data_IF_464279367699
#
_entry.id   IF_464279367699
#
_cell.length_a   1.000
_cell.length_b   1.000
_cell.length_c   1.000
_cell.angle_alpha   90.00
_cell.angle_beta   90.00
_cell.angle_gamma   90.00
#
_symmetry.space_group_name_H-M   'P 1'
#
loop_
_entity.id
_entity.type
_entity.pdbx_description
1 polymer ?
#
# COMPACT_ATOMS: atom_id res chain seq x y z
N UNK A 1 -12.06 -4.56 -7.28
CA UNK A 1 -11.92 -5.47 -6.54
C UNK A 1 -10.71 -5.24 -5.80
N UNK A 2 -10.28 -5.41 -4.52
CA UNK A 2 -8.54 -5.75 -4.06
C UNK A 2 -7.75 -5.77 -4.57
N UNK A 3 -6.65 -5.07 -4.96
CA UNK A 3 -5.32 -5.12 -5.59
C UNK A 3 -4.66 -5.89 -5.19
N UNK A 4 -4.64 -6.72 -3.90
CA UNK A 4 -3.89 -7.77 -3.67
C UNK A 4 -4.82 -8.85 -3.89
N UNK A 5 -5.79 -8.97 -3.34
CA UNK A 5 -6.82 -9.99 -3.71
C UNK A 5 -6.32 -10.67 -5.44
N UNK A 6 -6.67 -10.04 -5.94
CA UNK A 6 -5.98 -9.96 -7.16
C UNK A 6 -4.82 -10.82 -7.51
N UNK A 7 -3.80 -9.92 -7.27
CA UNK A 7 -2.18 -10.44 -7.46
C UNK A 7 -2.51 -11.90 -6.66
N UNK A 8 -2.83 -12.53 -5.08
CA UNK A 8 -2.94 -13.75 -4.21
C UNK A 8 -3.74 -15.01 -5.34
N UNK A 9 -5.10 -14.55 -6.24
CA UNK A 9 -5.52 -15.49 -7.00
C UNK A 9 -6.06 -15.79 -8.41
N UNK A 10 -4.81 -14.55 -9.00
CA UNK A 10 -4.87 -14.17 -10.33
C UNK A 10 -6.41 -13.46 -10.75
N UNK A 11 -6.53 -13.38 -12.15
CA UNK A 11 -7.59 -12.62 -13.16
C UNK A 11 -6.91 -10.52 -13.25
N UNK A 12 -7.64 -9.92 -14.09
CA UNK A 12 -7.76 -8.56 -13.99
C UNK A 12 -6.41 -8.15 -14.92
N UNK A 13 -5.79 -9.15 -15.37
CA UNK A 13 -4.83 -8.93 -16.65
C UNK A 13 -3.34 -9.97 -15.27
N UNK A 14 -3.12 -9.90 -14.20
CA UNK A 14 -2.75 -10.80 -13.19
C UNK A 14 -2.62 -11.94 -13.57
N UNK A 15 -1.61 -13.17 -14.62
CA UNK A 15 -2.19 -13.97 -15.52
C UNK A 15 -1.37 -15.18 -14.35
N UNK A 16 -0.68 -15.47 -13.27
CA UNK A 16 -0.70 -16.09 -12.31
C UNK A 16 -1.02 -15.10 -10.92
N UNK A 17 -1.43 -16.91 -10.31
CA UNK A 17 -2.15 -16.06 -8.84
C UNK A 17 -0.09 -16.20 -8.00
N UNK A 18 -0.08 -14.82 -7.23
CA UNK A 18 1.50 -15.34 -6.27
C UNK A 18 0.89 -15.76 -4.81
N UNK A 19 1.66 -16.51 -4.38
CA UNK A 19 1.57 -17.34 -3.19
C UNK A 19 1.65 -15.91 -2.25
N UNK A 20 0.89 -15.86 -1.05
CA UNK A 20 1.12 -14.47 0.06
C UNK A 20 2.62 -14.68 0.13
N UNK A 21 2.98 -15.73 0.29
CA UNK A 21 5.02 -15.66 0.78
C UNK A 21 5.53 -14.75 -0.05
N UNK A 22 5.67 -14.91 -1.41
CA UNK A 22 6.27 -14.35 -2.45
C UNK A 22 6.01 -12.77 -2.41
N UNK A 23 4.84 -12.37 -1.18
CA UNK A 23 4.68 -10.55 -1.19
C UNK A 23 5.13 -9.99 0.21
N UNK A 24 5.33 -8.73 -0.53
CA UNK A 24 5.89 -8.06 0.93
C UNK A 24 5.02 -6.63 0.61
N UNK A 25 4.98 -6.33 2.03
CA UNK A 25 4.68 -4.64 2.09
C UNK A 25 5.86 -3.71 2.38
N UNK A 26 5.72 -2.67 1.95
CA UNK A 26 6.99 -1.71 2.21
C UNK A 26 6.13 -0.71 2.85
N UNK A 27 7.18 -0.08 4.16
CA UNK A 27 6.37 1.15 4.88
C UNK A 27 7.28 2.21 4.83
N UNK A 28 7.02 3.62 4.66
CA UNK A 28 7.46 4.55 4.41
C UNK A 28 6.64 5.51 5.17
N UNK A 29 7.61 6.72 5.55
CA UNK A 29 7.21 8.04 5.96
C UNK A 29 6.89 9.12 4.80
N UNK A 30 5.17 9.16 4.95
CA UNK A 30 5.14 10.35 3.73
C UNK A 30 5.79 12.06 3.47
N UNK A 31 5.98 12.49 4.84
CA UNK A 31 6.42 13.05 5.32
C UNK A 31 8.64 13.23 4.96
N UNK A 32 9.41 11.85 5.37
CA UNK A 32 10.12 11.40 4.69
C UNK A 32 10.79 11.63 3.55
N UNK A 33 9.62 10.40 2.94
CA UNK A 33 9.65 10.31 1.18
C UNK A 33 9.82 12.03 0.54
N UNK A 34 8.32 12.94 1.04
CA UNK A 34 8.57 14.20 0.28
C UNK A 34 9.78 15.28 0.66
N UNK A 35 10.65 14.74 1.75
CA UNK A 35 11.76 15.63 2.06
C UNK A 35 12.74 15.69 1.15
N UNK A 36 12.56 14.64 -0.19
CA UNK A 36 13.94 14.13 -0.82
C UNK A 36 13.58 14.93 -2.10
N UNK A 37 12.99 16.20 -2.31
CA UNK A 37 12.59 16.83 -3.25
C UNK A 37 12.31 16.35 -4.46
N UNK A 38 11.67 15.57 -4.64
CA UNK A 38 11.04 14.79 -5.97
C UNK A 38 10.02 15.21 -6.34
N UNK A 39 9.22 14.99 -7.93
CA UNK A 39 8.14 15.71 -7.29
C UNK A 39 7.58 14.08 -7.54
N UNK A 40 5.82 14.49 -6.50
CA UNK A 40 5.02 13.44 -6.20
C UNK A 40 3.85 13.74 -5.97
N UNK A 41 2.88 13.11 -6.05
CA UNK A 41 1.41 13.61 -5.71
C UNK A 41 0.54 12.38 -5.11
N UNK A 42 -0.39 12.87 -4.89
CA UNK A 42 -1.63 12.08 -4.08
C UNK A 42 -2.68 12.11 -4.08
N UNK A 43 -3.85 11.21 -4.05
CA UNK A 43 -5.27 11.32 -4.12
C UNK A 43 -6.02 11.39 -3.24
N UNK A 44 -6.73 11.80 -3.10
CA UNK A 44 -8.10 11.04 -2.29
C UNK A 44 -8.61 10.20 -2.57
N UNK A 45 -8.53 9.37 -2.98
CA UNK A 45 -8.64 8.19 -3.63
C UNK A 45 -8.73 7.68 -4.93
N UNK A 46 -8.98 6.22 -5.46
CA UNK A 46 -8.26 5.85 -6.70
C UNK A 46 -8.08 6.65 -7.77
N UNK A 47 -7.00 6.49 -8.00
CA UNK A 47 -6.15 7.04 -9.37
C UNK A 47 -6.86 7.03 -10.76
N UNK A 48 -8.24 6.00 -11.16
CA UNK A 48 -9.02 6.30 -12.62
C UNK A 48 -9.96 6.29 -12.02
N UNK A 49 -10.41 6.89 -11.32
CA UNK A 49 -12.10 7.21 -10.70
C UNK A 49 -12.02 8.76 -10.66
N UNK A 50 -13.42 9.46 -11.71
CA UNK A 50 -13.36 10.18 -12.41
C UNK A 50 -14.00 11.43 -10.82
N UNK A 51 -13.97 10.79 -9.45
CA UNK A 51 -14.62 12.00 -8.28
C UNK A 51 -12.97 12.38 -7.68
N UNK A 52 -11.90 11.46 -8.11
CA UNK A 52 -10.67 11.60 -7.09
C UNK A 52 -10.14 12.71 -7.78
N UNK A 53 -9.02 13.58 -6.88
CA UNK A 53 -8.50 14.38 -6.66
C UNK A 53 -7.20 14.38 -6.60
N UNK A 54 -6.44 15.00 -7.59
CA UNK A 54 -5.04 14.76 -7.21
C UNK A 54 -4.75 16.30 -6.41
N UNK A 55 -3.48 15.73 -5.57
CA UNK A 55 -2.61 17.15 -4.99
C UNK A 55 -1.34 17.09 -5.10
N UNK A 56 -0.41 17.90 -5.07
CA UNK A 56 0.93 18.72 -5.29
C UNK A 56 1.31 18.29 -4.09
N UNK A 57 2.49 19.24 -3.82
CA UNK A 57 3.12 19.38 -2.29
C UNK A 57 2.62 20.50 -1.71
N UNK A 58 1.89 21.45 -2.15
CA UNK A 58 1.32 22.48 -1.92
C UNK A 58 0.31 22.20 -0.64
N UNK A 59 -0.32 20.96 -1.00
CA UNK A 59 -1.09 20.26 -0.11
C UNK A 59 -0.93 19.19 0.67
N UNK A 60 0.46 19.05 0.66
CA UNK A 60 1.21 18.40 1.45
C UNK A 60 0.49 18.22 3.38
N UNK A 61 0.34 19.67 3.55
CA UNK A 61 0.18 19.98 5.26
C UNK A 61 -1.47 19.60 4.92
N UNK A 62 -2.03 19.61 4.44
CA UNK A 62 -3.68 19.41 4.62
C UNK A 62 -3.79 17.91 4.15
N UNK A 63 -3.27 17.24 4.09
CA UNK A 63 -3.48 15.79 3.86
C UNK A 63 -3.48 14.64 4.95
N UNK A 64 -3.56 15.12 6.30
CA UNK A 64 -4.48 14.72 7.29
C UNK A 64 -5.79 14.80 6.98
N UNK A 65 -6.08 16.18 6.46
CA UNK A 65 -7.52 16.46 6.19
C UNK A 65 -8.36 16.19 5.74
N UNK A 66 -7.44 15.96 3.77
CA UNK A 66 -8.12 15.67 2.35
C UNK A 66 -8.41 13.85 2.60
N UNK A 67 -7.67 13.17 3.72
CA UNK A 67 -7.72 11.34 3.49
C UNK A 67 -8.75 11.33 4.09
N UNK A 68 -9.24 10.17 4.18
CA UNK A 68 -10.58 9.59 4.28
C UNK A 68 -9.96 8.64 5.62
N UNK A 69 -9.73 8.76 6.51
CA UNK A 69 -8.60 8.13 7.11
C UNK A 69 -9.53 6.43 7.42
N UNK A 70 -10.59 7.12 7.66
CA UNK A 70 -11.92 6.09 8.20
C UNK A 70 -12.10 4.98 7.18
N UNK A 71 -12.53 5.02 6.05
CA UNK A 71 -12.08 4.62 4.68
C UNK A 71 -10.80 3.70 4.24
N UNK A 72 -9.75 4.20 4.47
CA UNK A 72 -8.33 3.36 4.55
C UNK A 72 -8.34 2.54 5.42
N UNK A 73 -8.58 3.08 6.40
CA UNK A 73 -8.43 1.81 7.79
C UNK A 73 -9.79 0.37 7.98
N UNK A 74 -10.40 1.14 6.92
CA UNK A 74 -11.71 -0.42 6.95
C UNK A 74 -11.39 -1.54 6.42
N UNK A 75 -11.24 -2.85 7.23
CA UNK A 75 -11.13 -4.11 6.95
C UNK A 75 -11.82 -4.42 5.80
N UNK A 76 -13.42 -4.14 5.28
CA UNK A 76 -13.88 -4.47 4.01
C UNK A 76 -14.23 -3.32 3.52
N UNK A 77 -13.99 -3.18 2.33
CA UNK A 77 -14.23 -2.51 0.83
C UNK A 77 -16.19 -1.65 0.88
N UNK A 78 -16.29 -2.60 1.66
CA UNK A 78 -17.91 -2.29 1.59
C UNK A 78 -18.92 -2.91 -0.07
N UNK A 79 -20.09 -3.35 0.22
CA UNK A 79 -20.46 -3.42 -1.31
C UNK A 79 -21.71 -2.54 -1.51
N UNK A 80 -21.97 -1.52 -0.90
CA UNK A 80 -23.50 -0.50 -1.20
C UNK A 80 -22.78 0.71 -1.46
N UNK A 81 -21.69 1.29 -0.72
CA UNK A 81 -20.82 2.58 -1.17
C UNK A 81 -19.36 2.77 -1.37
N UNK A 82 -19.58 2.77 -3.27
CA UNK A 82 -18.84 3.08 -4.05
C UNK A 82 -17.83 4.20 -3.76
N UNK A 83 -18.10 4.81 -3.03
CA UNK A 83 -17.15 5.97 -2.71
C UNK A 83 -16.39 5.72 -1.39
N UNK A 84 -16.87 4.92 -0.54
CA UNK A 84 -15.52 3.97 0.49
C UNK A 84 -14.53 3.61 0.07
N UNK A 85 -15.10 2.55 -1.11
CA UNK A 85 -14.13 1.62 -2.19
C UNK A 85 -12.87 3.06 -3.02
N UNK A 86 -13.67 3.77 -3.36
CA UNK A 86 -12.97 4.87 -4.11
C UNK A 86 -11.80 5.33 -3.12
N UNK A 87 -12.29 6.60 -1.70
CA UNK A 87 -11.37 6.89 -0.95
C UNK A 87 -9.71 5.97 -0.42
N UNK A 88 -10.83 4.67 0.17
CA UNK A 88 -9.68 3.14 0.56
C UNK A 88 -8.42 3.36 -0.13
N UNK A 89 -8.79 3.71 -1.71
CA UNK A 89 -7.49 3.35 -2.59
C UNK A 89 -7.11 4.67 -2.76
N UNK A 90 -6.99 5.57 -2.09
CA UNK A 90 -5.95 6.88 -2.11
C UNK A 90 -4.45 6.81 -2.46
N UNK A 91 -3.84 7.15 -3.10
CA UNK A 91 -2.78 6.47 -3.77
C UNK A 91 -1.56 8.10 -3.25
N UNK A 92 -0.43 7.36 -3.32
CA UNK A 92 0.78 8.48 -2.86
C UNK A 92 1.50 7.87 -3.58
N UNK A 93 1.94 8.60 -5.44
CA UNK A 93 2.64 8.72 -6.29
C UNK A 93 4.25 9.56 -6.45
N UNK A 94 5.13 9.03 -6.42
CA UNK A 94 6.04 9.26 -6.24
C UNK A 94 7.28 9.43 -8.00
N UNK A 95 8.01 10.52 -8.40
CA UNK A 95 8.65 10.08 -9.43
C UNK A 95 10.20 9.28 -9.48
N UNK A 96 9.74 8.21 -10.41
CA UNK A 96 11.42 7.12 -9.69
C UNK A 96 11.25 6.62 -8.65
N UNK A 97 12.70 6.31 -8.17
CA UNK A 97 12.81 5.24 -6.89
C UNK A 97 12.88 6.49 -5.37
N UNK A 98 12.06 5.60 -4.34
CA UNK A 98 12.76 5.87 -3.49
C UNK A 98 14.31 5.63 -2.82
N UNK A 99 15.00 6.32 -2.29
CA UNK A 99 16.29 5.85 -1.50
C UNK A 99 15.86 4.01 -0.57
N UNK A 100 16.30 3.62 -0.32
CA UNK A 100 15.72 2.34 0.02
C UNK A 100 15.84 2.54 1.76
N UNK A 101 16.83 3.23 2.13
CA UNK A 101 16.69 3.47 3.81
C UNK A 101 15.12 4.72 4.40
N UNK A 102 14.92 5.06 2.97
CA UNK A 102 13.43 5.56 3.84
C UNK A 102 12.65 4.46 4.01
N UNK A 103 12.27 3.08 4.33
CA UNK A 103 11.73 2.20 4.07
C UNK A 103 12.04 1.66 5.44
N UNK A 104 10.88 2.38 6.37
CA UNK A 104 10.84 1.93 7.80
C UNK A 104 10.43 0.85 8.34
N UNK A 105 9.96 -0.27 7.25
CA UNK A 105 9.46 -1.20 7.42
C UNK A 105 8.88 -2.34 6.78
N UNK A 106 9.09 -3.90 7.07
CA UNK A 106 8.70 -4.68 5.93
C UNK A 106 7.62 -5.42 6.87
N UNK A 107 6.28 -5.73 5.91
CA UNK A 107 5.27 -6.86 6.33
C UNK A 107 5.39 -8.22 5.53
N UNK A 108 5.23 -9.05 6.28
CA UNK A 108 5.29 -10.32 5.55
C UNK A 108 4.23 -11.07 5.77
N UNK A 109 3.94 -12.38 5.48
CA UNK A 109 3.26 -13.58 5.69
C UNK A 109 3.70 -14.36 6.48
N UNK A 110 4.60 -14.81 6.37
CA UNK A 110 5.45 -15.98 7.39
C UNK A 110 6.64 -15.88 7.95
N UNK A 111 7.14 -16.72 8.44
CA UNK A 111 8.60 -17.18 8.75
C UNK A 111 9.40 -17.16 7.91
N UNK A 112 9.15 -18.01 6.77
CA UNK A 112 9.99 -18.20 5.95
C UNK A 112 10.17 -17.15 4.63
N UNK A 113 8.82 -16.31 4.73
CA UNK A 113 9.16 -14.89 4.21
C UNK A 113 9.94 -13.68 4.80
N UNK A 114 9.78 -13.53 5.67
CA UNK A 114 10.33 -12.88 6.90
C UNK A 114 12.59 -13.75 7.03
N UNK A 115 12.72 -14.58 6.94
CA UNK A 115 13.80 -15.18 6.66
C UNK A 115 14.37 -14.95 5.46
N UNK A 116 13.72 -15.19 4.33
CA UNK A 116 14.02 -14.34 3.23
C UNK A 116 14.50 -13.01 3.16
N UNK A 117 13.88 -12.10 3.62
CA UNK A 117 13.70 -10.92 4.27
C UNK A 117 15.34 -10.37 4.39
N UNK A 118 15.89 -11.87 5.23
CA UNK A 118 16.68 -11.43 6.48
C UNK A 118 17.95 -11.83 5.28
N UNK A 119 17.79 -12.94 4.40
CA UNK A 119 18.94 -13.23 3.91
C UNK A 119 19.19 -12.17 3.19
N UNK A 120 18.38 -11.11 2.11
CA UNK A 120 18.15 -10.61 1.48
C UNK A 120 19.21 -8.87 2.23
N UNK A 121 19.54 -8.74 3.11
CA UNK A 121 19.91 -8.04 4.23
C UNK A 121 19.19 -6.55 4.88
N UNK A 122 18.16 -7.12 5.19
CA UNK A 122 16.85 -6.69 5.78
C UNK A 122 16.73 -6.57 7.44
N UNK A 123 17.33 -5.95 7.74
CA UNK A 123 17.53 -6.08 9.48
C UNK A 123 15.52 -6.49 9.94
N UNK A 124 16.04 -7.71 11.12
CA UNK A 124 14.84 -8.22 11.49
C UNK A 124 14.08 -7.46 12.28
N UNK A 125 14.76 -6.41 12.80
CA UNK A 125 13.79 -5.69 13.89
C UNK A 125 12.73 -4.21 12.71
N UNK A 126 13.45 -4.84 11.60
CA UNK A 126 12.25 -3.49 10.37
C UNK A 126 11.11 -4.82 10.05
N UNK A 127 11.39 -5.93 10.46
CA UNK A 127 10.35 -7.00 9.86
C UNK A 127 8.75 -7.54 10.55
N UNK A 128 8.06 -7.55 9.99
CA UNK A 128 6.67 -8.32 10.91
C UNK A 128 6.09 -8.93 10.32
N UNK A 129 5.86 -9.72 10.90
CA UNK A 129 4.84 -11.02 10.63
C UNK A 129 3.42 -10.47 10.63
N UNK A 130 2.59 -10.09 9.09
CA UNK A 130 1.28 -10.11 9.37
C UNK A 130 0.23 -11.02 8.29
N UNK A 131 -0.15 -11.97 8.91
CA UNK A 131 -0.88 -13.02 7.98
C UNK A 131 -2.39 -12.42 7.59
N UNK A 132 -2.69 -11.84 8.61
CA UNK A 132 -3.82 -11.22 8.30
C UNK A 132 -4.26 -9.91 7.81
N UNK A 133 -3.39 -9.50 6.91
CA UNK A 133 -3.48 -8.58 5.90
C UNK A 133 -3.17 -9.02 4.90
N UNK A 134 -2.97 -10.29 4.50
CA UNK A 134 -3.17 -11.13 3.04
C UNK A 134 -4.85 -11.77 3.08
N UNK A 135 -4.60 -12.01 2.28
CA UNK A 135 -5.80 -13.42 1.58
C UNK A 135 -5.31 -14.60 1.48
N UNK A 136 -5.47 -15.89 2.64
CA UNK A 136 -5.18 -16.64 3.14
C UNK A 136 -6.60 -17.54 2.68
N UNK A 137 -6.22 -18.49 1.88
CA UNK A 137 -6.96 -19.55 1.36
C UNK A 137 -8.58 -19.84 2.62
N UNK A 138 -9.76 -19.32 2.42
CA UNK A 138 -10.78 -19.29 3.30
C UNK A 138 -11.51 -18.09 3.81
N UNK A 139 -11.74 -17.01 2.96
CA UNK A 139 -12.59 -16.70 3.18
C UNK A 139 -12.37 -15.23 1.47
#
# INVERSE_FOLDING_TARGET
MPMLYVIQHGGNFVPNAVNPENIVYLACSVVQVASIGKTFYFSDGHGTDRFTRFYDYSKLPQLPDIIDWEAITKQYWGTANLDVKRKKQAEFIIEGDIPPHLIIGFGCFNKDARNRLIDMGVLGTKIKIIPNAYYSNGI
#
